data_IF_696005552005
#
_entry.id   IF_696005552005
#
_cell.length_a   1.000
_cell.length_b   1.000
_cell.length_c   1.000
_cell.angle_alpha   90.00
_cell.angle_beta   90.00
_cell.angle_gamma   90.00
#
_symmetry.space_group_name_H-M   'P 1'
#
loop_
_entity.id
_entity.type
_entity.pdbx_description
1 polymer ?
#
# COMPACT_ATOMS: atom_id res chain seq x y z
N UNK A 1 -9.55 -9.66 -9.47
CA UNK A 1 -10.80 -8.59 -8.90
C UNK A 1 -9.56 -7.44 -8.98
N UNK A 2 -10.21 -6.22 -9.82
CA UNK A 2 -9.94 -5.20 -9.49
C UNK A 2 -11.27 -3.88 -9.01
N UNK A 3 -10.77 -2.64 -8.81
CA UNK A 3 -11.62 -1.63 -8.55
C UNK A 3 -10.86 -0.25 -8.74
N UNK A 4 -11.23 0.41 -9.89
CA UNK A 4 -10.95 1.46 -9.97
C UNK A 4 -11.55 2.66 -9.86
N UNK A 5 -11.33 3.83 -9.74
CA UNK A 5 -12.03 5.55 -9.66
C UNK A 5 -10.94 5.94 -10.02
N UNK A 6 -11.25 7.62 -10.61
CA UNK A 6 -10.76 8.62 -10.90
C UNK A 6 -9.36 8.77 -9.75
N UNK A 7 -9.35 8.38 -8.72
CA UNK A 7 -8.34 9.00 -7.46
C UNK A 7 -7.11 7.46 -7.33
N UNK A 8 -7.73 6.30 -7.91
CA UNK A 8 -7.03 5.09 -7.46
C UNK A 8 -7.67 4.03 -8.23
N UNK A 9 -6.66 3.10 -8.14
CA UNK A 9 -7.12 1.18 -8.53
C UNK A 9 -6.18 0.49 -7.85
N UNK A 10 -7.74 -0.26 -7.53
CA UNK A 10 -6.71 -1.74 -6.37
C UNK A 10 -7.18 -2.57 -7.72
N UNK A 11 -5.89 -3.90 -7.41
CA UNK A 11 -5.99 -4.66 -8.06
C UNK A 11 -5.32 -5.70 -7.12
N UNK A 12 -5.99 -7.23 -6.90
CA UNK A 12 -5.25 -8.36 -6.61
C UNK A 12 -4.88 -9.26 -7.50
N UNK A 13 -4.01 -9.89 -7.40
CA UNK A 13 -3.11 -10.60 -8.27
C UNK A 13 -3.40 -12.11 -7.20
N UNK A 14 -4.00 -13.02 -7.47
CA UNK A 14 -3.94 -14.01 -6.79
C UNK A 14 -3.09 -14.97 -6.69
N UNK A 15 -1.89 -15.14 -8.00
CA UNK A 15 -0.81 -16.11 -7.80
C UNK A 15 0.03 -15.35 -6.82
N UNK A 16 0.43 -14.42 -7.03
CA UNK A 16 1.18 -13.95 -6.24
C UNK A 16 0.96 -13.30 -4.51
N UNK A 17 -0.82 -13.70 -4.51
CA UNK A 17 -1.59 -13.12 -2.84
C UNK A 17 -0.55 -11.41 -2.79
N UNK A 18 -1.07 -10.82 -3.67
CA UNK A 18 -0.62 -9.22 -3.84
C UNK A 18 -2.41 -8.29 -3.91
N UNK A 19 -1.96 -7.28 -3.17
CA UNK A 19 -2.98 -6.05 -3.63
C UNK A 19 -1.94 -5.27 -3.86
N UNK A 20 -2.20 -4.62 -5.07
CA UNK A 20 -1.98 -3.51 -5.21
C UNK A 20 -2.53 -2.23 -5.41
N UNK A 21 -2.24 -1.16 -4.61
CA UNK A 21 -3.29 0.17 -5.09
C UNK A 21 -1.82 1.24 -5.78
N UNK A 22 -2.78 1.93 -6.50
CA UNK A 22 -2.35 2.31 -7.51
C UNK A 22 -3.08 3.68 -7.60
N UNK A 23 -2.06 4.80 -6.54
CA UNK A 23 -2.88 6.38 -6.62
C UNK A 23 -2.64 7.05 -8.00
N UNK A 24 -3.86 7.70 -8.21
CA UNK A 24 -4.15 8.71 -9.22
C UNK A 24 -3.75 9.90 -10.05
N UNK A 25 -3.87 10.59 -10.71
CA UNK A 25 -3.97 12.01 -10.54
C UNK A 25 -4.91 12.40 -10.24
N UNK A 26 -6.13 12.42 -9.93
CA UNK A 26 -7.69 12.63 -9.23
C UNK A 26 -7.50 13.08 -7.65
N UNK A 27 -6.13 12.29 -7.08
CA UNK A 27 -6.27 12.61 -5.85
C UNK A 27 -5.67 14.22 -5.51
N UNK A 28 -5.50 14.89 -6.69
CA UNK A 28 -5.37 16.27 -6.21
C UNK A 28 -6.17 16.86 -5.76
N UNK A 29 -7.58 15.98 -5.66
CA UNK A 29 -8.96 16.76 -5.68
C UNK A 29 -9.42 16.18 -4.49
N UNK A 30 -8.53 15.09 -3.96
CA UNK A 30 -9.24 14.28 -3.25
C UNK A 30 -9.12 15.19 -1.81
N UNK A 31 -10.10 14.55 -0.24
CA UNK A 31 -9.80 14.86 1.10
C UNK A 31 -9.31 13.93 1.48
N UNK A 32 -9.61 14.36 3.15
CA UNK A 32 -8.74 13.22 4.32
C UNK A 32 -9.42 12.10 4.75
N UNK A 33 -10.61 12.28 4.12
CA UNK A 33 -12.08 11.71 4.38
C UNK A 33 -11.49 10.11 2.85
N UNK A 34 -11.33 10.80 1.90
CA UNK A 34 -11.42 10.46 0.72
C UNK A 34 -10.08 9.01 1.07
N UNK A 35 -8.99 10.14 1.73
CA UNK A 35 -7.83 8.98 1.51
C UNK A 35 -8.09 7.75 2.63
N UNK A 36 -8.92 8.18 3.71
CA UNK A 36 -8.86 6.83 4.70
C UNK A 36 -9.81 6.17 4.28
N UNK A 37 -11.20 6.50 3.15
CA UNK A 37 -12.18 5.27 2.66
C UNK A 37 -11.16 4.35 1.82
N UNK A 38 -10.14 4.71 0.78
CA UNK A 38 -9.45 3.92 0.07
C UNK A 38 -8.52 3.64 0.64
N UNK A 39 -7.71 3.70 1.80
CA UNK A 39 -7.09 3.03 2.45
C UNK A 39 -8.09 2.06 3.46
N UNK A 40 -9.21 2.20 3.76
CA UNK A 40 -9.81 1.02 4.28
C UNK A 40 -10.40 0.18 2.95
N UNK A 41 -10.60 0.29 1.89
CA UNK A 41 -11.04 -0.37 1.04
C UNK A 41 -10.18 -1.06 0.54
N UNK A 42 -8.46 -0.75 0.61
CA UNK A 42 -7.49 -1.41 0.21
C UNK A 42 -7.11 -2.38 1.70
N UNK A 43 -7.08 -2.42 2.63
CA UNK A 43 -7.34 -3.07 3.76
C UNK A 43 -7.92 -4.19 3.62
N UNK A 44 -9.16 -4.10 3.43
CA UNK A 44 -10.47 -4.74 3.58
C UNK A 44 -9.52 -5.74 2.50
N UNK A 45 -9.45 -5.25 1.30
CA UNK A 45 -9.42 -6.30 0.40
C UNK A 45 -8.25 -7.37 0.49
N UNK A 46 -6.48 -6.90 1.11
CA UNK A 46 -5.84 -7.52 1.65
C UNK A 46 -6.65 -8.22 2.33
N UNK A 47 -7.05 -8.08 3.55
CA UNK A 47 -8.13 -9.18 4.45
C UNK A 47 -8.83 -9.88 4.06
N UNK A 48 -9.47 -9.67 3.20
CA UNK A 48 -10.48 -10.57 2.55
C UNK A 48 -9.73 -11.93 1.66
N UNK A 49 -8.70 -11.36 1.04
CA UNK A 49 -7.97 -12.00 0.15
C UNK A 49 -6.61 -12.77 0.81
N UNK A 50 -6.23 -12.48 1.82
CA UNK A 50 -5.23 -12.62 3.06
C UNK A 50 -3.65 -12.61 1.78
N UNK A 51 -3.82 -11.54 1.64
CA UNK A 51 -2.60 -10.71 1.19
C UNK A 51 -1.66 -11.08 1.85
N UNK A 52 -0.44 -11.48 1.51
CA UNK A 52 0.81 -11.87 2.03
C UNK A 52 1.84 -10.33 1.70
N UNK A 53 1.40 -10.07 0.19
CA UNK A 53 2.39 -9.06 -0.38
C UNK A 53 1.12 -7.72 -0.74
N UNK A 54 1.78 -6.68 -0.26
CA UNK A 54 1.26 -5.18 -1.08
C UNK A 54 1.91 -4.41 -1.71
N UNK A 55 1.27 -3.51 -2.31
CA UNK A 55 2.04 -2.22 -3.34
C UNK A 55 1.57 -1.70 -3.11
N UNK A 56 1.98 -0.28 -2.59
CA UNK A 56 1.53 1.21 -2.76
C UNK A 56 1.99 2.24 -3.46
N UNK A 57 1.30 2.44 -4.91
CA UNK A 57 2.46 3.14 -5.60
C UNK A 57 1.85 4.86 -5.63
N UNK A 58 3.13 5.20 -5.22
CA UNK A 58 2.68 6.95 -4.52
C UNK A 58 3.18 7.76 -6.00
N UNK A 59 3.53 7.16 -7.17
CA UNK A 59 4.36 8.07 -8.54
C UNK A 59 3.14 9.26 -8.38
N UNK A 60 2.04 9.03 -8.79
CA UNK A 60 1.18 10.03 -9.11
C UNK A 60 -0.05 10.87 -8.17
N UNK A 61 0.37 10.67 -7.05
CA UNK A 61 -0.29 10.58 -5.64
C UNK A 61 -0.11 12.40 -5.40
N UNK A 62 -0.93 13.11 -4.93
CA UNK A 62 -0.66 14.60 -5.20
C UNK A 62 -1.71 15.58 -4.27
N UNK A 63 -2.31 14.20 -2.83
CA UNK A 63 -3.14 14.90 -2.10
C UNK A 63 -1.58 14.96 -0.60
N UNK A 64 -2.01 15.87 0.35
CA UNK A 64 -1.07 16.13 1.31
C UNK A 64 -1.99 16.02 2.40
N UNK A 65 -1.95 14.09 3.13
CA UNK A 65 -2.71 13.98 3.89
C UNK A 65 -2.39 14.85 5.26
N UNK A 66 -3.25 15.05 6.08
CA UNK A 66 -3.58 15.79 7.69
C UNK A 66 -3.14 15.03 8.47
N UNK A 67 -2.39 15.25 9.70
CA UNK A 67 -1.72 14.60 10.79
C UNK A 67 -2.51 13.43 11.45
N UNK A 68 -3.90 13.89 11.23
CA UNK A 68 -4.87 12.57 11.66
C UNK A 68 -4.87 11.53 11.30
N UNK A 69 -4.89 11.69 9.94
CA UNK A 69 -4.41 10.04 9.09
C UNK A 69 -3.66 9.48 9.12
N UNK A 70 -2.51 9.93 9.64
CA UNK A 70 -1.31 9.17 10.05
C UNK A 70 -1.68 8.10 11.28
N UNK A 71 -2.30 9.04 12.26
CA UNK A 71 -2.95 7.97 13.89
C UNK A 71 -3.96 7.03 12.67
N UNK A 72 -4.96 7.65 12.03
CA UNK A 72 -6.14 6.46 11.29
C UNK A 72 -5.37 5.45 10.69
N UNK A 73 -4.15 5.61 9.93
CA UNK A 73 -3.08 4.73 9.24
C UNK A 73 -2.98 3.50 10.53
N UNK A 74 -1.85 3.87 11.61
CA UNK A 74 -1.70 3.41 12.90
C UNK A 74 -2.73 2.77 13.50
N UNK A 75 -3.68 2.92 13.62
CA UNK A 75 -4.50 1.94 14.48
C UNK A 75 -5.93 1.38 13.66
N UNK A 76 -5.73 2.12 12.69
CA UNK A 76 -7.03 1.32 12.20
C UNK A 76 -6.72 0.33 10.64
N UNK A 77 -5.57 0.98 9.48
CA UNK A 77 -5.08 0.19 8.64
C UNK A 77 -4.05 -0.43 9.24
N UNK A 78 -3.11 -0.56 9.44
CA UNK A 78 -2.03 -1.49 9.74
C UNK A 78 -2.38 -2.73 10.94
N UNK A 79 -2.85 -2.68 11.74
CA UNK A 79 -3.53 -4.09 12.20
C UNK A 79 -4.42 -4.57 11.06
N UNK A 80 -4.91 -4.22 10.72
CA UNK A 80 -5.75 -5.41 9.47
C UNK A 80 -4.50 -5.48 8.56
N UNK A 81 -3.39 -5.36 8.05
CA UNK A 81 -2.39 -5.79 7.56
C UNK A 81 -1.73 -6.82 8.04
N UNK A 82 -1.21 -6.93 9.14
CA UNK A 82 -0.95 -7.40 10.45
C UNK A 82 -2.10 -9.00 10.82
N UNK A 83 -3.21 -8.89 10.73
CA UNK A 83 -4.06 -9.61 10.47
C UNK A 83 -4.25 -10.48 9.10
N UNK A 84 -4.59 -10.32 7.67
CA UNK A 84 -4.94 -10.63 6.89
C UNK A 84 -2.96 -11.30 6.63
N UNK A 85 -2.05 -11.37 7.08
CA UNK A 85 -0.74 -12.17 7.00
C UNK A 85 -0.07 -11.56 6.37
N UNK A 86 0.23 -10.02 5.96
CA UNK A 86 0.94 -9.51 5.18
C UNK A 86 2.37 -9.58 5.49
N UNK A 87 3.64 -9.69 4.86
CA UNK A 87 4.18 -10.12 5.15
C UNK A 87 5.68 -9.21 4.03
N UNK A 88 5.26 -8.14 3.39
CA UNK A 88 5.90 -7.67 2.28
C UNK A 88 5.40 -6.42 2.08
N UNK A 89 5.38 -5.16 2.26
CA UNK A 89 4.41 -3.87 1.85
C UNK A 89 5.72 -3.26 0.77
N UNK A 90 5.58 -3.34 -0.28
CA UNK A 90 6.49 -2.46 -1.42
C UNK A 90 5.89 -0.80 -1.63
N UNK A 91 6.48 0.36 -1.52
CA UNK A 91 6.14 1.39 -1.92
C UNK A 91 6.65 1.94 -3.21
N UNK A 92 6.04 2.23 -4.05
CA UNK A 92 7.09 2.99 -5.42
C UNK A 92 7.09 4.48 -5.11
N UNK A 93 7.28 4.94 -4.91
CA UNK A 93 8.05 6.28 -4.40
C UNK A 93 9.27 7.05 -5.07
N UNK A 94 9.40 7.44 -6.11
CA UNK A 94 10.67 7.99 -6.50
C UNK A 94 11.50 8.84 -5.70
N UNK A 95 12.80 9.13 -5.65
CA UNK A 95 13.25 9.91 -4.93
C UNK A 95 13.48 9.81 -3.17
N UNK A 96 11.95 8.94 -2.94
CA UNK A 96 12.51 7.84 -1.78
C UNK A 96 13.16 6.10 -1.54
N UNK A 97 13.62 6.13 -2.73
CA UNK A 97 14.12 4.24 -3.15
C UNK A 97 15.66 4.62 -2.08
N UNK A 98 16.26 3.38 -1.52
CA UNK A 98 17.15 3.21 -0.72
C UNK A 98 17.43 1.49 -0.64
N UNK A 99 18.51 1.22 -0.50
CA UNK A 99 18.63 -0.39 -0.08
C UNK A 99 18.51 -0.78 1.35
N UNK A 100 17.62 0.37 2.44
CA UNK A 100 17.09 0.28 3.30
C UNK A 100 15.61 -0.66 3.56
N UNK A 101 15.52 -1.64 4.55
CA UNK A 101 13.98 -2.27 4.71
C UNK A 101 13.93 -1.54 6.33
N UNK A 102 12.66 -1.11 6.43
CA UNK A 102 11.84 -0.84 8.04
C UNK A 102 11.23 -2.19 8.58
N UNK A 103 11.01 -2.27 9.14
CA UNK A 103 10.06 -3.11 9.95
C UNK A 103 8.80 -2.80 9.91
N UNK A 104 7.61 -3.20 10.44
CA UNK A 104 6.80 -1.95 10.90
C UNK A 104 6.20 -2.00 12.58
N UNK A 105 5.54 -1.47 12.56
CA UNK A 105 5.43 -0.83 13.97
C UNK A 105 5.11 -2.06 14.60
N UNK A 106 4.38 -3.17 13.97
CA UNK A 106 3.97 -4.15 15.14
C UNK A 106 5.13 -5.53 14.73
N UNK A 107 6.13 -5.09 14.46
CA UNK A 107 7.15 -6.50 13.60
C UNK A 107 6.57 -7.53 12.87
N UNK A 108 5.70 -7.12 11.64
CA UNK A 108 5.22 -8.50 11.30
C UNK A 108 5.28 -8.23 10.05
N UNK A 109 5.87 -7.01 9.50
CA UNK A 109 6.10 -6.76 7.67
C UNK A 109 6.98 -5.86 7.58
N UNK A 110 7.63 -6.10 6.50
CA UNK A 110 8.81 -5.16 6.45
C UNK A 110 8.42 -3.98 5.19
N UNK A 111 9.06 -2.84 5.24
CA UNK A 111 8.55 -1.95 4.13
C UNK A 111 10.10 -1.57 3.80
N UNK A 112 9.66 -1.23 2.55
CA UNK A 112 10.79 -0.84 1.53
C UNK A 112 10.29 0.34 0.25
N UNK A 113 11.14 1.44 -0.18
CA UNK A 113 10.99 2.16 -1.02
C UNK A 113 11.73 1.57 -2.86
N UNK A 114 10.33 1.87 -3.58
CA UNK A 114 11.55 1.59 -5.10
C UNK A 114 11.03 2.47 -5.93
N UNK A 115 12.10 2.88 -7.31
CA UNK A 115 11.69 4.18 -8.09
C UNK A 115 10.96 3.50 -9.25
N UNK A 116 10.48 1.95 -9.39
CA UNK A 116 9.60 1.42 -10.21
C UNK A 116 8.91 0.27 -9.91
N UNK A 117 8.27 -0.26 -10.36
CA UNK A 117 7.00 -1.18 -10.25
C UNK A 117 7.94 -2.58 -10.27
N UNK A 118 9.07 -2.65 -11.63
CA UNK A 118 9.73 -3.95 -11.93
C UNK A 118 11.19 -4.16 -10.63
N UNK A 119 11.20 -3.29 -9.77
CA UNK A 119 11.98 -3.12 -8.69
C UNK A 119 11.20 -3.68 -7.53
N UNK A 120 10.12 -2.99 -7.51
CA UNK A 120 8.88 -3.52 -6.14
C UNK A 120 8.73 -5.09 -6.16
N UNK A 121 8.43 -5.45 -7.63
CA UNK A 121 8.14 -6.77 -7.19
C UNK A 121 9.15 -7.95 -7.60
N UNK A 122 9.98 -7.08 -8.17
CA UNK A 122 11.66 -8.68 -7.68
C UNK A 122 11.74 -8.53 -6.15
N UNK A 123 11.74 -7.32 -5.65
CA UNK A 123 11.00 -7.60 -4.22
C UNK A 123 10.61 -8.67 -3.33
N UNK A 124 9.19 -8.30 -3.80
CA UNK A 124 8.31 -8.92 -3.18
C UNK A 124 8.35 -10.35 -3.91
N UNK A 125 8.87 -11.09 -5.06
CA UNK A 125 9.30 -12.03 -5.36
C UNK A 125 10.00 -13.03 -4.23
N UNK A 126 10.85 -12.45 -4.05
CA UNK A 126 12.04 -13.25 -2.64
C UNK A 126 11.28 -13.60 -1.19
N UNK A 127 11.87 -14.76 -1.02
CA UNK A 127 11.93 -15.70 0.07
C UNK A 127 12.64 -15.08 1.22
N UNK A 128 12.83 -14.10 1.16
CA UNK A 128 13.25 -13.32 2.54
C UNK A 128 12.69 -11.86 3.20
#
# INVERSE_FOLDING_TARGET
MSHSTPVYSIMYRRLEKLVELIWLPGTQSMTDDDFKDTLTVFAECGLQHRARRLIIDMREFKHRPGPEVQVFRDEVIMPKYVQAGVEKLAWIWPGESGDWITKSAGGTYYNRYFDTADQALSWLATTQ
#
